data_IF_246595622721
#
_entry.id   IF_246595622721
#
_cell.length_a   1.000
_cell.length_b   1.000
_cell.length_c   1.000
_cell.angle_alpha   90.00
_cell.angle_beta   90.00
_cell.angle_gamma   90.00
#
_symmetry.space_group_name_H-M   'P 1'
#
loop_
_entity.id
_entity.type
_entity.pdbx_description
1 polymer ?
#
# COMPACT_ATOMS: atom_id res chain seq x y z
N UNK A 1 -13.72 16.38 27.30
CA UNK A 1 -14.65 16.03 25.99
C UNK A 1 -15.19 17.02 24.83
N UNK A 2 -14.70 17.22 23.73
CA UNK A 2 -15.46 18.17 22.75
C UNK A 2 -15.04 17.62 21.85
N UNK A 3 -16.60 17.33 21.41
CA UNK A 3 -17.18 16.96 20.40
C UNK A 3 -17.07 18.04 19.06
N UNK A 4 -16.93 16.90 17.89
CA UNK A 4 -16.66 18.35 16.75
C UNK A 4 -18.18 18.40 16.53
N UNK A 5 -18.77 19.95 16.72
CA UNK A 5 -20.16 19.72 17.06
C UNK A 5 -20.64 20.47 15.03
N UNK A 6 -20.64 19.22 14.76
CA UNK A 6 -21.65 19.29 14.06
C UNK A 6 -22.97 19.64 14.10
N UNK A 7 -23.09 21.11 13.56
CA UNK A 7 -24.05 21.70 13.92
C UNK A 7 -25.61 21.00 13.06
N UNK A 8 -27.11 20.90 13.71
CA UNK A 8 -28.05 20.47 13.59
C UNK A 8 -28.41 21.29 12.70
N UNK A 9 -29.09 20.76 10.99
CA UNK A 9 -29.44 21.86 10.30
C UNK A 9 -30.82 22.36 10.82
N UNK A 10 -31.28 23.60 10.74
CA UNK A 10 -32.50 24.14 10.74
C UNK A 10 -33.45 23.43 10.47
N UNK A 11 -33.37 23.21 9.38
CA UNK A 11 -34.88 22.38 8.39
C UNK A 11 -35.12 20.82 9.65
N UNK A 12 -34.02 20.43 10.09
CA UNK A 12 -34.25 19.47 10.91
C UNK A 12 -34.98 19.38 12.49
N UNK A 13 -34.51 20.57 12.64
CA UNK A 13 -35.53 20.85 14.03
C UNK A 13 -36.51 21.21 13.10
N UNK A 14 -37.22 21.86 12.59
CA UNK A 14 -38.14 21.74 11.82
C UNK A 14 -39.46 20.41 11.71
N UNK A 15 -38.64 19.65 11.25
CA UNK A 15 -39.11 17.98 11.10
C UNK A 15 -39.06 17.27 12.34
N UNK A 16 -37.89 17.46 13.07
CA UNK A 16 -38.40 16.89 15.07
C UNK A 16 -39.64 17.43 15.10
N UNK A 17 -39.82 18.83 15.35
CA UNK A 17 -41.24 19.05 16.30
C UNK A 17 -42.00 19.24 15.33
N UNK A 18 -42.28 19.49 13.67
CA UNK A 18 -43.17 18.63 12.79
C UNK A 18 -43.80 17.42 13.69
N UNK A 19 -43.25 16.56 13.31
CA UNK A 19 -42.79 14.66 14.27
C UNK A 19 -43.51 14.76 15.04
N UNK A 20 -43.10 15.24 16.37
CA UNK A 20 -43.49 15.56 17.64
C UNK A 20 -45.12 16.02 17.47
N UNK A 21 -45.19 17.29 17.00
CA UNK A 21 -46.74 17.64 16.78
C UNK A 21 -47.76 16.30 16.06
N UNK A 22 -47.65 15.64 15.07
CA UNK A 22 -48.21 14.75 14.88
C UNK A 22 -49.42 13.57 16.05
N UNK A 23 -48.46 13.23 16.59
CA UNK A 23 -49.44 12.57 17.30
C UNK A 23 -50.45 13.15 18.73
N UNK A 24 -49.68 14.45 18.79
CA UNK A 24 -49.68 15.47 19.94
C UNK A 24 -51.23 15.97 19.43
N UNK A 25 -51.88 16.54 18.16
CA UNK A 25 -52.56 17.13 17.63
C UNK A 25 -53.82 15.96 17.41
N UNK A 26 -53.36 14.30 17.25
CA UNK A 26 -54.15 13.61 16.94
C UNK A 26 -54.92 12.90 18.26
N UNK A 27 -54.11 13.20 19.43
CA UNK A 27 -54.17 13.20 20.68
C UNK A 27 -55.54 14.29 20.98
N UNK A 28 -55.35 14.84 20.98
CA UNK A 28 -56.61 16.16 21.02
C UNK A 28 -57.51 16.14 19.95
N UNK A 29 -57.70 16.02 18.65
CA UNK A 29 -58.84 16.01 17.86
C UNK A 29 -59.46 14.37 17.47
N UNK A 30 -58.84 13.32 17.45
CA UNK A 30 -59.70 12.15 18.00
C UNK A 30 -59.16 11.26 19.30
N UNK A 31 -59.19 11.36 19.84
CA UNK A 31 -59.12 10.63 21.31
C UNK A 31 -59.74 9.31 21.42
N UNK A 32 -60.79 8.88 20.66
CA UNK A 32 -61.58 7.84 20.86
C UNK A 32 -61.38 7.00 19.93
N UNK A 33 -60.32 7.42 18.76
CA UNK A 33 -59.75 6.57 17.70
C UNK A 33 -58.33 6.52 18.16
N UNK A 34 -57.41 7.06 19.47
CA UNK A 34 -56.18 6.54 20.00
C UNK A 34 -56.46 5.42 21.02
N UNK A 35 -58.06 5.26 21.41
CA UNK A 35 -58.05 4.50 22.71
C UNK A 35 -58.34 3.08 22.18
N UNK A 36 -58.15 3.13 20.88
CA UNK A 36 -58.81 1.73 19.89
C UNK A 36 -56.94 1.19 19.22
N UNK A 37 -56.57 0.43 19.36
CA UNK A 37 -55.50 -0.66 19.03
C UNK A 37 -55.01 0.10 17.60
N UNK A 38 -55.80 0.70 16.85
CA UNK A 38 -55.05 0.87 15.81
C UNK A 38 -54.27 2.02 15.71
N UNK A 39 -54.54 2.98 17.13
CA UNK A 39 -53.91 4.24 17.09
C UNK A 39 -52.55 4.45 17.72
N UNK A 40 -51.99 3.25 17.77
CA UNK A 40 -50.71 2.87 18.78
C UNK A 40 -49.55 3.25 18.05
N UNK A 41 -49.70 3.18 16.64
CA UNK A 41 -48.34 2.86 16.10
C UNK A 41 -48.16 5.00 15.90
N UNK A 42 -49.14 6.20 16.02
CA UNK A 42 -48.81 7.34 15.77
C UNK A 42 -48.03 7.45 16.77
N UNK A 43 -47.81 6.86 17.57
CA UNK A 43 -46.39 7.47 18.90
C UNK A 43 -45.07 6.70 18.20
N UNK A 44 -44.73 6.10 17.68
CA UNK A 44 -43.80 5.48 16.86
C UNK A 44 -43.06 7.41 16.48
N UNK A 45 -44.11 8.16 15.88
CA UNK A 45 -43.09 9.13 14.88
C UNK A 45 -42.63 9.97 16.29
N UNK A 46 -42.94 9.76 17.85
CA UNK A 46 -42.17 10.48 19.02
C UNK A 46 -40.64 10.18 18.76
N UNK A 47 -40.35 8.87 18.23
CA UNK A 47 -39.07 8.78 18.04
C UNK A 47 -37.97 9.44 17.01
N UNK A 48 -38.89 9.80 16.07
CA UNK A 48 -38.70 10.55 14.71
C UNK A 48 -36.74 11.50 15.31
N UNK A 49 -37.36 12.61 16.71
CA UNK A 49 -36.70 13.39 16.71
C UNK A 49 -34.93 13.11 17.39
N UNK A 50 -35.50 11.59 18.06
CA UNK A 50 -34.18 11.43 19.12
C UNK A 50 -33.28 10.42 17.83
N UNK A 51 -34.25 9.65 16.68
CA UNK A 51 -33.16 9.02 15.54
C UNK A 51 -32.61 10.20 14.75
N UNK A 52 -33.51 11.66 14.52
CA UNK A 52 -33.16 12.70 13.11
C UNK A 52 -31.81 13.11 14.26
N UNK A 53 -31.74 13.42 15.57
CA UNK A 53 -30.70 13.96 15.94
C UNK A 53 -29.40 13.33 15.81
N UNK A 54 -28.85 11.62 16.49
CA UNK A 54 -28.40 10.63 16.30
C UNK A 54 -27.90 10.74 15.45
N UNK A 55 -28.77 10.60 14.14
CA UNK A 55 -27.97 10.61 12.64
C UNK A 55 -27.66 11.72 12.09
N UNK A 56 -27.49 13.05 12.57
CA UNK A 56 -26.63 14.44 12.30
C UNK A 56 -25.77 14.63 13.10
N UNK A 57 -25.64 14.00 14.43
CA UNK A 57 -24.33 14.28 15.26
C UNK A 57 -23.68 13.36 14.61
N UNK A 58 -23.91 11.96 13.40
CA UNK A 58 -23.18 11.10 13.11
C UNK A 58 -22.91 9.70 14.24
N UNK A 59 -23.73 9.70 15.14
CA UNK A 59 -24.02 8.47 15.47
C UNK A 59 -24.53 7.55 15.47
N UNK A 60 -24.28 6.98 14.57
CA UNK A 60 -24.47 6.21 12.88
C UNK A 60 -25.01 4.53 13.75
N UNK A 61 -24.33 4.25 14.73
CA UNK A 61 -25.39 2.82 15.60
C UNK A 61 -26.09 3.10 16.64
N UNK A 62 -26.11 4.78 17.09
CA UNK A 62 -27.38 5.11 17.78
C UNK A 62 -28.65 4.81 16.77
N UNK A 63 -28.67 5.62 15.52
CA UNK A 63 -29.70 5.78 14.72
C UNK A 63 -30.17 4.66 14.39
N UNK A 64 -28.91 3.51 13.94
CA UNK A 64 -29.38 2.37 13.20
C UNK A 64 -30.25 1.13 14.39
N UNK A 65 -29.88 1.62 15.58
CA UNK A 65 -30.41 0.98 16.53
C UNK A 65 -32.19 1.86 16.59
N UNK A 66 -32.00 2.66 17.41
CA UNK A 66 -33.83 3.39 16.88
C UNK A 66 -34.59 3.22 16.02
N UNK A 67 -33.91 2.88 14.88
CA UNK A 67 -34.65 2.53 13.15
C UNK A 67 -35.09 1.05 13.64
N UNK A 68 -34.17 0.05 13.68
CA UNK A 68 -34.15 -1.19 14.05
C UNK A 68 -35.36 -0.61 15.21
N UNK A 69 -35.48 -0.62 15.73
CA UNK A 69 -36.51 -0.87 17.30
C UNK A 69 -37.70 -0.17 17.06
N UNK A 70 -38.19 0.91 16.34
CA UNK A 70 -38.92 1.36 15.49
C UNK A 70 -39.80 0.40 14.12
N UNK A 71 -39.10 -0.07 13.80
CA UNK A 71 -39.42 -1.39 12.68
C UNK A 71 -39.76 -2.56 13.81
N UNK A 72 -39.10 -2.85 14.45
CA UNK A 72 -39.53 -4.01 15.76
C UNK A 72 -40.99 -3.87 16.51
N UNK A 73 -41.44 -2.67 16.47
CA UNK A 73 -42.15 -2.09 17.21
C UNK A 73 -43.48 -2.13 16.68
N UNK A 74 -43.55 -1.53 15.17
CA UNK A 74 -44.28 -1.62 14.22
C UNK A 74 -44.42 -2.90 13.62
N UNK A 75 -43.98 -4.21 13.43
CA UNK A 75 -44.03 -4.89 13.46
C UNK A 75 -44.75 -5.81 14.52
N UNK A 76 -44.48 -5.72 15.52
CA UNK A 76 -44.96 -6.57 16.84
C UNK A 76 -46.89 -6.09 16.91
N UNK A 77 -46.70 -4.86 16.66
CA UNK A 77 -47.91 -4.32 16.62
C UNK A 77 -48.83 -4.47 15.57
N UNK A 78 -48.11 -4.51 14.02
CA UNK A 78 -48.88 -4.99 12.81
C UNK A 78 -49.37 -6.90 13.14
N UNK A 79 -48.52 -7.46 13.84
CA UNK A 79 -48.64 -9.18 14.14
C UNK A 79 -49.70 -9.12 15.59
N UNK A 80 -49.73 -8.40 16.65
CA UNK A 80 -50.86 -8.23 17.55
C UNK A 80 -52.13 -8.02 17.30
N UNK A 81 -52.63 -7.34 15.88
CA UNK A 81 -53.59 -6.89 15.23
C UNK A 81 -54.20 -8.22 14.93
N UNK A 82 -53.37 -8.54 13.88
CA UNK A 82 -53.52 -9.71 12.96
C UNK A 82 -53.89 -11.03 13.72
N UNK A 83 -53.49 -11.25 15.11
CA UNK A 83 -53.64 -12.25 15.82
C UNK A 83 -55.08 -12.22 16.82
N UNK A 84 -55.79 -10.58 16.80
CA UNK A 84 -57.08 -10.33 17.47
C UNK A 84 -57.14 -11.08 19.14
N UNK A 85 -55.47 -10.61 19.21
CA UNK A 85 -55.38 -10.72 20.82
C UNK A 85 -55.69 -9.95 21.60
N UNK A 86 -55.78 -9.88 23.23
CA UNK A 86 -56.41 -9.44 24.32
C UNK A 86 -56.11 -8.15 24.64
N UNK A 87 -56.31 -6.84 25.07
CA UNK A 87 -55.97 -5.63 24.70
C UNK A 87 -54.49 -5.72 26.26
N UNK A 88 -53.01 -5.03 25.69
CA UNK A 88 -52.43 -5.36 26.30
C UNK A 88 -51.87 -4.47 27.24
N UNK A 89 -51.48 -5.80 28.65
CA UNK A 89 -51.28 -4.44 29.91
C UNK A 89 -50.58 -2.94 29.77
N UNK A 90 -51.11 -2.07 29.99
CA UNK A 90 -50.52 -0.70 29.03
C UNK A 90 -48.87 -0.41 30.15
N UNK A 91 -49.22 -0.91 30.87
CA UNK A 91 -47.76 -0.99 32.52
C UNK A 91 -46.87 -1.58 31.81
N UNK A 92 -47.05 -2.91 31.57
CA UNK A 92 -46.15 -3.71 30.61
C UNK A 92 -45.65 -3.78 29.60
N UNK A 93 -46.27 -3.14 28.71
CA UNK A 93 -45.80 -2.36 27.29
C UNK A 93 -45.14 -1.12 27.45
N UNK A 94 -45.62 -0.71 28.27
CA UNK A 94 -45.05 1.06 28.72
C UNK A 94 -42.83 0.26 29.11
N UNK A 95 -43.66 -0.37 29.87
CA UNK A 95 -42.29 -1.12 30.49
C UNK A 95 -41.23 -1.77 29.63
N UNK A 96 -41.74 -2.49 28.67
CA UNK A 96 -41.24 -3.59 28.10
C UNK A 96 -40.68 -2.37 26.56
N UNK A 97 -41.05 -1.97 25.90
CA UNK A 97 -40.99 -0.75 25.22
C UNK A 97 -39.82 0.45 25.63
N UNK A 98 -39.76 0.60 26.93
CA UNK A 98 -38.91 1.42 27.91
C UNK A 98 -37.58 0.89 27.51
N UNK A 99 -37.59 -0.26 28.07
CA UNK A 99 -36.55 -1.44 28.54
C UNK A 99 -35.91 -1.51 27.45
N UNK A 100 -36.88 -1.72 25.85
CA UNK A 100 -36.18 -2.21 24.72
C UNK A 100 -35.42 -1.00 24.67
N UNK A 101 -36.01 0.24 24.08
CA UNK A 101 -35.49 1.48 24.02
C UNK A 101 -34.09 1.48 24.61
N UNK A 102 -33.96 1.54 26.22
CA UNK A 102 -32.95 1.67 27.00
C UNK A 102 -31.37 0.86 26.75
N UNK A 103 -31.90 -0.34 25.79
CA UNK A 103 -31.31 -1.65 25.58
C UNK A 103 -30.63 -1.46 23.86
N UNK A 104 -31.67 -0.54 23.67
CA UNK A 104 -30.94 -0.20 21.79
C UNK A 104 -30.08 0.92 21.81
N UNK A 105 -30.11 2.00 22.86
CA UNK A 105 -29.00 3.48 22.97
C UNK A 105 -27.89 2.81 23.67
N UNK A 106 -27.99 1.97 24.54
CA UNK A 106 -27.14 1.21 25.51
C UNK A 106 -25.94 0.63 24.09
N UNK A 107 -26.82 -0.21 23.39
CA UNK A 107 -26.12 -1.20 22.31
C UNK A 107 -25.43 -0.08 21.28
N UNK A 108 -26.23 0.73 20.58
CA UNK A 108 -25.66 1.97 19.89
C UNK A 108 -23.99 2.91 20.35
N UNK A 109 -24.64 2.76 21.80
CA UNK A 109 -23.74 3.42 22.48
C UNK A 109 -21.83 2.70 22.45
N UNK A 110 -22.19 1.37 22.75
CA UNK A 110 -21.19 0.81 22.70
C UNK A 110 -20.39 0.25 21.46
N UNK A 111 -21.43 -0.08 20.22
CA UNK A 111 -20.78 -0.03 18.90
C UNK A 111 -20.62 1.12 18.45
N UNK A 112 -20.72 2.38 19.00
CA UNK A 112 -19.85 3.87 18.18
C UNK A 112 -18.63 3.81 19.29
N UNK A 113 -18.68 3.06 20.70
CA UNK A 113 -17.34 3.43 21.35
C UNK A 113 -16.70 2.21 20.60
N UNK A 114 -16.89 1.35 20.17
CA UNK A 114 -15.62 0.03 19.43
C UNK A 114 -15.59 0.64 18.48
N UNK A 115 -16.26 1.32 17.45
CA UNK A 115 -16.14 1.72 16.13
C UNK A 115 -15.01 3.17 16.33
N UNK A 116 -14.94 4.01 17.65
CA UNK A 116 -13.85 4.88 18.00
C UNK A 116 -12.73 4.19 17.88
N UNK A 117 -12.44 3.05 19.05
CA UNK A 117 -11.64 2.75 20.01
C UNK A 117 -10.45 1.92 18.60
N UNK A 118 -11.35 1.36 17.67
CA UNK A 118 -11.00 0.40 16.21
C UNK A 118 -10.33 1.80 15.45
N UNK A 119 -11.24 2.77 14.73
CA UNK A 119 -10.16 4.06 14.60
C UNK A 119 -9.27 4.66 15.10
N UNK A 120 -8.89 4.92 16.65
CA UNK A 120 -7.91 5.22 17.02
C UNK A 120 -6.44 4.28 16.73
N UNK A 121 -7.18 2.67 16.64
CA UNK A 121 -6.07 1.63 16.79
C UNK A 121 -5.57 1.55 15.39
N UNK A 122 -6.42 1.94 14.62
CA UNK A 122 -5.76 1.81 13.01
C UNK A 122 -4.98 3.28 12.90
N UNK A 123 -5.47 4.61 13.40
CA UNK A 123 -4.51 5.54 13.30
C UNK A 123 -3.14 5.59 13.96
N UNK A 124 -3.20 5.05 15.27
CA UNK A 124 -1.70 4.44 16.06
C UNK A 124 -1.49 3.55 15.29
N UNK A 125 -1.31 2.58 14.47
CA UNK A 125 -0.93 1.74 13.45
C UNK A 125 -0.58 2.11 11.97
N UNK A 126 -1.01 3.40 12.05
CA UNK A 126 -0.30 4.12 10.70
C UNK A 126 0.60 5.20 10.60
N UNK A 127 1.03 5.28 12.17
CA UNK A 127 2.08 6.63 12.46
C UNK A 127 3.53 5.90 12.68
N UNK A 128 4.30 6.21 12.64
CA UNK A 128 5.46 5.99 13.51
C UNK A 128 5.38 6.87 14.36
N UNK A 129 6.05 6.26 15.66
CA UNK A 129 6.14 6.62 17.35
C UNK A 129 7.36 7.77 17.16
N UNK A 130 8.46 7.33 17.18
CA UNK A 130 9.72 8.03 17.31
C UNK A 130 9.71 9.58 16.66
N UNK A 131 9.46 8.67 14.84
CA UNK A 131 9.57 10.44 14.44
C UNK A 131 8.24 11.43 14.16
N UNK A 132 6.89 10.39 14.36
CA UNK A 132 5.78 11.22 14.00
C UNK A 132 4.68 11.54 12.84
N UNK A 133 5.73 10.98 11.69
CA UNK A 133 5.36 10.50 10.08
C UNK A 133 4.55 9.39 9.94
N UNK A 134 3.49 9.33 9.24
CA UNK A 134 3.46 7.89 8.75
C UNK A 134 4.24 7.06 8.63
N UNK A 135 3.90 5.67 9.14
CA UNK A 135 4.65 4.97 9.10
C UNK A 135 4.74 3.85 7.43
N UNK A 136 5.65 2.79 7.23
CA UNK A 136 5.66 1.94 6.01
C UNK A 136 4.14 1.75 5.40
N UNK A 137 3.28 0.84 6.41
CA UNK A 137 2.40 0.42 6.27
C UNK A 137 1.30 1.75 5.47
N UNK A 138 1.44 3.08 5.87
CA UNK A 138 0.31 4.00 5.54
C UNK A 138 1.36 4.28 3.70
N UNK A 139 2.52 4.36 3.82
CA UNK A 139 3.24 4.51 2.58
C UNK A 139 3.03 3.44 1.65
N UNK A 140 2.93 2.28 2.16
CA UNK A 140 2.43 1.49 1.14
C UNK A 140 0.81 1.03 0.65
N UNK A 141 0.14 1.70 1.06
CA UNK A 141 -1.32 1.92 0.94
C UNK A 141 -1.15 3.52 -0.03
N UNK A 142 -0.57 4.46 -0.13
CA UNK A 142 -0.68 5.57 -0.47
C UNK A 142 0.17 5.16 -1.92
N UNK A 143 1.16 4.36 -1.68
CA UNK A 143 2.07 4.09 -3.32
C UNK A 143 0.84 3.53 -3.93
N UNK A 144 -0.08 2.41 -3.66
CA UNK A 144 -0.76 1.86 -4.66
C UNK A 144 -1.67 2.32 -4.68
N UNK A 145 -2.17 3.20 -4.15
CA UNK A 145 -3.75 3.99 -4.60
C UNK A 145 -3.30 5.35 -5.80
N UNK A 146 -1.52 5.67 -4.89
CA UNK A 146 -1.03 6.89 -5.98
C UNK A 146 -0.70 5.85 -7.28
N UNK A 147 -0.19 4.90 -7.72
CA UNK A 147 0.47 4.10 -8.75
C UNK A 147 -1.18 3.62 -9.88
N UNK A 148 -2.28 3.08 -9.16
CA UNK A 148 -3.32 2.99 -9.44
C UNK A 148 -3.23 4.47 -10.32
N UNK A 149 -3.65 5.74 -9.92
CA UNK A 149 -3.42 6.96 -10.32
C UNK A 149 -2.47 7.38 -11.26
N UNK A 150 -1.48 6.95 -11.07
CA UNK A 150 -0.33 7.46 -12.38
C UNK A 150 -0.79 6.29 -13.36
N UNK A 151 -1.15 4.70 -13.39
CA UNK A 151 -1.71 3.86 -14.67
C UNK A 151 -3.11 4.63 -15.27
N UNK A 152 -3.53 5.99 -14.76
CA UNK A 152 -4.91 6.39 -15.32
C UNK A 152 -4.36 7.93 -16.03
N UNK A 153 -2.85 8.44 -16.17
CA UNK A 153 -2.35 9.67 -16.66
C UNK A 153 -1.72 10.33 -15.52
N UNK A 154 -1.82 10.24 -14.35
CA UNK A 154 -1.04 11.24 -13.43
C UNK A 154 0.29 11.02 -13.43
N UNK A 155 0.96 12.53 -13.15
CA UNK A 155 2.42 12.12 -12.81
C UNK A 155 2.64 11.56 -11.09
N UNK A 156 3.80 10.62 -10.68
CA UNK A 156 3.26 9.82 -9.59
C UNK A 156 5.43 9.83 -9.87
N UNK A 157 6.15 10.26 -8.94
CA UNK A 157 7.22 10.71 -8.25
C UNK A 157 7.37 9.56 -7.20
N UNK A 158 8.42 8.83 -6.44
CA UNK A 158 9.25 8.37 -5.50
C UNK A 158 10.50 9.11 -4.95
N UNK A 159 10.43 9.13 -3.98
CA UNK A 159 12.45 9.86 -3.59
C UNK A 159 12.08 8.69 -2.32
N UNK A 160 13.34 7.74 -2.05
CA UNK A 160 14.05 7.15 -1.47
C UNK A 160 15.04 8.19 -0.48
N UNK A 161 15.03 8.17 0.94
CA UNK A 161 16.29 8.77 1.64
C UNK A 161 16.29 7.87 2.15
N UNK A 162 17.87 7.70 2.74
CA UNK A 162 18.61 7.16 3.63
C UNK A 162 19.73 7.67 4.37
N UNK A 163 20.05 7.63 5.63
CA UNK A 163 20.80 8.71 5.98
C UNK A 163 22.45 8.45 6.66
N UNK A 164 22.97 8.80 5.98
CA UNK A 164 24.40 8.30 5.21
C UNK A 164 25.15 7.91 7.00
N UNK A 165 26.11 7.05 7.00
CA UNK A 165 26.66 6.42 8.39
C UNK A 165 25.91 6.41 9.40
N UNK A 166 24.72 6.34 9.35
CA UNK A 166 23.75 6.20 10.92
C UNK A 166 24.27 5.48 11.61
N UNK A 167 24.46 4.02 11.40
CA UNK A 167 25.16 2.84 12.19
C UNK A 167 26.39 3.56 13.01
N UNK A 168 27.32 4.50 12.23
CA UNK A 168 28.42 5.25 13.33
C UNK A 168 27.85 6.01 13.99
N UNK A 169 26.85 6.96 13.90
CA UNK A 169 26.10 7.95 15.03
C UNK A 169 25.57 7.03 15.85
N UNK A 170 25.26 5.90 16.31
CA UNK A 170 24.42 5.15 17.05
C UNK A 170 25.66 4.08 17.80
N UNK A 171 27.02 3.86 16.77
CA UNK A 171 27.66 3.04 17.65
C UNK A 171 28.75 3.87 18.48
N UNK A 172 29.03 5.47 18.37
CA UNK A 172 29.90 6.77 18.74
C UNK A 172 28.97 7.54 19.80
N UNK A 173 28.02 7.59 19.63
CA UNK A 173 27.12 8.87 20.28
C UNK A 173 25.57 8.06 21.58
N UNK A 174 25.21 6.83 21.09
CA UNK A 174 24.82 6.05 21.42
C UNK A 174 22.88 6.30 20.98
N UNK A 175 22.42 5.01 20.98
CA UNK A 175 21.02 5.10 20.16
C UNK A 175 20.12 6.36 20.37
N UNK A 176 20.25 7.13 21.15
CA UNK A 176 19.54 8.44 21.85
C UNK A 176 19.79 9.32 21.10
N UNK A 177 21.13 9.66 20.27
CA UNK A 177 21.61 9.95 19.49
C UNK A 177 20.96 10.14 18.05
N UNK A 178 21.29 8.68 17.60
CA UNK A 178 20.11 8.50 16.13
C UNK A 178 18.91 9.25 16.46
N UNK A 179 18.49 8.54 17.76
CA UNK A 179 16.76 8.88 17.75
C UNK A 179 16.86 10.86 17.55
N UNK A 180 17.43 11.42 18.19
CA UNK A 180 17.79 12.61 17.38
C UNK A 180 17.48 13.21 16.53
N UNK A 181 18.43 12.65 15.46
CA UNK A 181 18.54 12.20 14.29
C UNK A 181 17.51 12.05 13.23
N UNK A 182 17.09 10.88 13.45
CA UNK A 182 15.51 10.71 13.17
C UNK A 182 14.33 11.84 13.36
N UNK A 183 14.10 12.50 14.42
CA UNK A 183 13.14 12.84 14.71
C UNK A 183 13.19 14.63 13.92
N UNK A 184 15.12 14.70 14.21
CA UNK A 184 14.92 16.04 13.38
C UNK A 184 14.62 16.05 11.73
N UNK A 185 15.61 14.86 11.07
CA UNK A 185 15.01 14.03 9.75
C UNK A 185 13.08 14.37 9.28
N UNK A 186 12.82 13.74 10.60
CA UNK A 186 11.22 13.30 10.21
C UNK A 186 10.41 14.52 10.30
N UNK A 187 11.05 15.93 11.01
CA UNK A 187 10.33 17.57 11.12
C UNK A 187 11.07 18.17 9.73
N UNK A 188 11.84 17.61 9.54
CA UNK A 188 12.45 18.08 7.96
C UNK A 188 11.51 18.05 7.15
N UNK A 189 11.10 16.90 6.90
CA UNK A 189 10.26 16.06 5.97
C UNK A 189 9.05 16.41 6.45
N UNK A 190 8.90 16.43 7.20
CA UNK A 190 7.26 17.09 7.69
C UNK A 190 7.19 18.67 7.05
N UNK A 191 7.78 18.87 7.05
CA UNK A 191 7.40 20.63 6.77
C UNK A 191 7.99 20.79 5.35
N UNK A 192 8.43 20.13 4.49
CA UNK A 192 9.03 20.16 3.52
C UNK A 192 7.92 19.44 2.37
N UNK A 193 6.92 18.40 2.71
CA UNK A 193 5.62 17.55 2.48
C UNK A 193 4.83 18.48 2.26
N UNK A 194 3.80 18.37 0.53
CA UNK A 194 2.59 19.15 0.68
C UNK A 194 1.66 18.42 0.86
N UNK A 195 0.66 18.67 1.47
CA UNK A 195 -0.46 18.02 1.93
C UNK A 195 -1.22 17.29 0.68
N UNK A 196 -0.96 17.13 -0.10
CA UNK A 196 -0.89 15.84 -1.44
C UNK A 196 -0.37 14.77 -1.38
N UNK A 197 1.10 15.26 -0.68
CA UNK A 197 2.01 14.26 -1.04
C UNK A 197 2.22 13.46 0.49
N UNK A 198 2.80 12.18 0.06
CA UNK A 198 3.45 11.63 2.00
C UNK A 198 4.55 11.57 1.95
N UNK A 199 5.43 12.00 3.03
CA UNK A 199 6.37 11.74 3.77
C UNK A 199 6.42 10.96 4.56
N UNK A 200 6.88 9.53 4.88
CA UNK A 200 6.97 8.31 5.47
C UNK A 200 8.42 7.69 6.24
N UNK A 201 8.26 6.75 7.16
CA UNK A 201 9.21 6.40 7.77
C UNK A 201 9.26 5.20 7.16
N UNK A 202 10.16 4.52 6.14
CA UNK A 202 10.15 3.09 5.55
C UNK A 202 10.16 2.04 6.19
N UNK A 203 11.86 2.08 7.09
CA UNK A 203 12.33 2.10 7.49
C UNK A 203 13.24 2.12 8.68
N UNK A 204 14.25 1.73 8.97
CA UNK A 204 14.94 2.22 10.49
C UNK A 204 15.53 3.18 10.23
N UNK A 205 16.36 3.61 8.98
CA UNK A 205 17.07 4.72 8.70
C UNK A 205 16.77 5.49 7.43
N UNK A 206 15.77 4.67 6.85
CA UNK A 206 15.68 4.80 5.34
C UNK A 206 13.56 5.94 5.74
N UNK A 207 13.46 6.57 4.83
CA UNK A 207 12.34 7.24 4.87
C UNK A 207 11.85 7.20 3.34
N UNK A 208 10.76 7.41 3.02
CA UNK A 208 10.05 7.77 1.74
C UNK A 208 9.31 8.73 1.63
N UNK A 209 9.19 9.46 0.35
CA UNK A 209 8.32 10.54 0.08
C UNK A 209 7.84 10.55 -1.37
N UNK A 210 6.11 10.18 -1.40
CA UNK A 210 5.41 9.67 -2.13
C UNK A 210 4.61 11.12 -2.97
N UNK A 211 5.22 11.45 -4.40
CA UNK A 211 4.94 13.10 -4.71
C UNK A 211 4.21 12.82 -6.09
N UNK A 212 2.73 13.61 -5.57
CA UNK A 212 1.59 13.06 -6.78
C UNK A 212 1.73 14.55 -7.47
N UNK A 213 1.95 14.21 -8.52
CA UNK A 213 1.22 15.49 -9.81
C UNK A 213 2.95 16.28 -9.80
N UNK A 214 3.90 15.40 -9.62
CA UNK A 214 5.07 15.79 -9.35
C UNK A 214 5.90 15.74 -11.04
N UNK A 215 6.46 17.13 -11.52
CA UNK A 215 7.39 17.17 -12.22
C UNK A 215 8.65 16.55 -12.05
N UNK A 216 9.67 15.94 -13.28
CA UNK A 216 10.80 15.73 -12.94
C UNK A 216 11.55 16.55 -11.75
N UNK A 217 11.84 17.93 -12.58
CA UNK A 217 12.98 19.11 -11.93
C UNK A 217 12.19 19.12 -10.26
N UNK A 218 10.47 19.02 -10.10
CA UNK A 218 9.94 19.19 -9.01
C UNK A 218 10.20 18.04 -7.65
N UNK A 219 10.94 17.03 -7.79
CA UNK A 219 11.15 16.02 -7.03
C UNK A 219 12.54 16.31 -6.99
N UNK A 220 13.74 16.38 -7.79
CA UNK A 220 14.68 16.49 -7.43
C UNK A 220 14.84 18.35 -6.42
N UNK A 221 14.06 19.30 -6.69
CA UNK A 221 14.51 19.93 -6.27
C UNK A 221 13.53 20.35 -4.14
N UNK A 222 12.72 19.03 -4.52
CA UNK A 222 12.15 18.64 -3.21
C UNK A 222 13.50 18.05 -2.42
N UNK A 223 14.27 17.05 -2.85
CA UNK A 223 15.24 16.09 -2.21
C UNK A 223 16.14 17.46 -1.86
N UNK A 224 16.48 18.23 -2.58
CA UNK A 224 17.64 18.61 -2.63
C UNK A 224 17.58 20.12 -1.92
N UNK A 225 16.33 20.00 -1.15
CA UNK A 225 16.05 21.17 -0.25
C UNK A 225 16.00 20.56 0.78
N UNK A 226 14.90 19.26 1.11
CA UNK A 226 15.78 18.37 2.34
C UNK A 226 17.08 18.14 2.84
N UNK A 227 17.90 17.70 1.76
CA UNK A 227 19.51 17.08 1.95
C UNK A 227 20.31 18.80 2.71
N UNK A 228 19.64 20.15 1.89
CA UNK A 228 19.92 21.20 2.55
C UNK A 228 19.97 21.68 3.96
N UNK A 229 18.47 21.23 4.28
CA UNK A 229 18.01 21.58 5.49
C UNK A 229 18.80 20.50 6.60
N UNK A 230 18.93 19.07 6.47
CA UNK A 230 19.74 18.28 7.00
C UNK A 230 21.31 18.53 7.34
N UNK A 231 21.86 19.36 5.97
CA UNK A 231 23.36 19.33 6.15
C UNK A 231 23.54 20.67 7.00
N UNK A 232 22.52 21.53 7.27
CA UNK A 232 22.56 22.56 7.66
C UNK A 232 22.20 22.70 9.18
N UNK A 233 21.68 21.39 9.78
CA UNK A 233 20.72 21.24 11.44
C UNK A 233 22.19 20.76 12.04
N UNK A 234 22.33 21.85 13.29
CA UNK A 234 23.84 21.19 14.31
C UNK A 234 23.18 20.14 15.01
N UNK A 235 24.25 19.32 14.94
CA UNK A 235 23.94 18.20 16.31
C UNK A 235 25.13 18.29 16.77
N UNK A 236 25.48 17.58 18.11
CA UNK A 236 26.58 17.68 19.14
C UNK A 236 27.58 17.15 18.75
N UNK A 237 27.68 16.02 17.35
CA UNK A 237 28.53 15.73 17.12
C UNK A 237 28.94 15.97 15.94
N UNK A 238 28.40 16.72 15.02
CA UNK A 238 28.34 17.21 13.86
C UNK A 238 27.33 17.51 12.55
N UNK A 239 27.60 17.43 11.37
CA UNK A 239 26.53 17.52 10.77
C UNK A 239 26.41 15.97 10.41
N UNK A 240 25.16 15.97 9.84
CA UNK A 240 24.47 14.41 9.38
C UNK A 240 23.96 14.76 7.33
N UNK A 241 24.63 13.72 7.01
CA UNK A 241 24.34 14.24 5.57
C UNK A 241 23.02 12.75 5.08
N UNK A 242 22.62 13.30 4.09
CA UNK A 242 21.46 11.92 3.29
C UNK A 242 21.28 12.09 2.05
N UNK A 243 21.76 10.72 1.35
CA UNK A 243 21.70 10.57 0.31
C UNK A 243 19.66 10.04 -0.15
N UNK A 244 19.75 10.37 -1.43
CA UNK A 244 18.62 10.10 -1.88
C UNK A 244 18.94 9.40 -3.32
N UNK A 245 17.50 8.46 -4.08
CA UNK A 245 17.29 8.05 -4.71
C UNK A 245 15.59 8.35 -5.34
N UNK A 246 15.63 9.28 -6.44
CA UNK A 246 14.28 9.21 -6.98
C UNK A 246 14.03 8.43 -8.51
N UNK A 247 12.44 8.16 -8.46
CA UNK A 247 12.26 7.41 -9.71
C UNK A 247 10.70 8.12 -10.05
N UNK A 248 11.01 8.01 -10.82
CA UNK A 248 9.31 8.51 -11.77
C UNK A 248 8.17 7.18 -11.81
N UNK A 249 7.47 7.23 -12.05
CA UNK A 249 6.28 6.51 -12.99
C UNK A 249 6.67 6.16 -14.15
N UNK A 250 6.75 5.29 -15.07
CA UNK A 250 7.14 5.06 -16.56
C UNK A 250 5.51 4.22 -16.95
N UNK A 251 5.15 4.82 -18.01
CA UNK A 251 4.14 3.46 -18.40
C UNK A 251 4.74 1.83 -18.68
N UNK A 252 4.12 0.99 -18.07
CA UNK A 252 4.51 -0.38 -18.47
C UNK A 252 4.72 -0.61 -17.20
N UNK A 253 5.03 -0.04 -16.06
CA UNK A 253 5.61 -0.49 -14.98
C UNK A 253 4.12 -1.11 -14.60
N UNK A 254 4.36 -2.51 -13.98
CA UNK A 254 3.31 -3.49 -13.43
C UNK A 254 3.09 -3.68 -12.26
N UNK A 255 3.81 -2.90 -11.12
CA UNK A 255 3.72 -2.27 -9.83
C UNK A 255 4.23 -1.60 -9.13
N UNK A 256 3.88 -0.85 -8.34
CA UNK A 256 4.56 0.22 -7.07
C UNK A 256 5.77 -0.27 -6.41
N UNK A 257 5.97 -1.51 -6.15
CA UNK A 257 7.06 -2.30 -5.87
C UNK A 257 8.34 -1.86 -6.50
N UNK A 258 8.20 -2.02 -8.03
CA UNK A 258 9.25 -1.97 -9.13
C UNK A 258 9.78 -0.44 -9.35
N UNK A 259 8.45 0.50 -9.23
CA UNK A 259 8.81 2.07 -9.50
C UNK A 259 9.80 2.33 -7.52
N UNK A 260 9.52 1.61 -6.29
CA UNK A 260 10.12 2.00 -4.83
C UNK A 260 12.06 1.18 -5.61
N UNK A 261 11.94 0.05 -5.97
CA UNK A 261 12.95 -0.22 -6.74
C UNK A 261 13.99 0.52 -7.66
N UNK A 262 13.45 1.37 -8.24
CA UNK A 262 14.08 1.94 -9.02
C UNK A 262 14.78 3.13 -8.54
N UNK A 263 13.83 3.70 -7.56
CA UNK A 263 14.01 4.48 -6.29
C UNK A 263 15.96 3.86 -5.97
N UNK A 264 15.36 3.05 -5.24
CA UNK A 264 16.43 2.18 -4.57
C UNK A 264 17.22 2.01 -4.98
N UNK A 265 17.52 1.64 -6.40
CA UNK A 265 19.01 2.12 -7.73
C UNK A 265 19.51 3.02 -7.17
N UNK A 266 18.58 4.10 -7.40
CA UNK A 266 19.46 5.25 -7.51
C UNK A 266 19.86 5.84 -6.07
N UNK A 267 18.98 5.50 -5.24
CA UNK A 267 19.74 5.81 -3.60
C UNK A 267 20.83 4.91 -3.50
N UNK A 268 21.00 3.75 -3.70
CA UNK A 268 22.15 2.51 -4.11
C UNK A 268 23.45 3.35 -5.07
N UNK A 269 23.49 3.68 -5.92
CA UNK A 269 24.41 4.44 -6.67
C UNK A 269 24.60 5.71 -6.00
N UNK A 270 23.89 6.68 -5.38
CA UNK A 270 24.51 8.02 -4.43
C UNK A 270 25.27 7.20 -3.35
N UNK A 271 24.79 6.31 -2.80
CA UNK A 271 25.77 5.79 -1.74
C UNK A 271 27.10 5.35 -2.13
N UNK A 272 27.01 4.77 -3.13
CA UNK A 272 28.24 4.02 -3.88
C UNK A 272 29.33 5.23 -4.72
N UNK A 273 28.78 6.78 -5.29
CA UNK A 273 29.01 7.35 -5.87
C UNK A 273 30.06 8.61 -4.69
N UNK A 274 29.76 8.19 -3.09
CA UNK A 274 30.60 9.18 -2.30
C UNK A 274 29.41 9.71 -1.57
N UNK A 275 28.02 9.39 -1.00
CA UNK A 275 27.06 9.58 -0.30
C UNK A 275 27.04 10.95 -0.65
N UNK A 276 26.05 11.79 0.04
CA UNK A 276 25.61 13.07 0.51
C UNK A 276 25.39 13.72 -0.92
N UNK A 277 24.45 12.84 -1.71
CA UNK A 277 23.87 13.23 -3.22
C UNK A 277 22.46 12.77 -3.75
N UNK A 278 21.76 13.09 -4.65
CA UNK A 278 20.73 12.30 -5.24
C UNK A 278 20.76 12.38 -6.64
N UNK A 279 20.34 11.12 -6.81
CA UNK A 279 20.51 10.02 -8.24
C UNK A 279 18.89 10.08 -8.25
N UNK A 280 18.81 10.27 -9.75
CA UNK A 280 17.66 9.99 -10.45
C UNK A 280 17.77 8.58 -11.36
N UNK A 281 16.89 7.69 -11.14
CA UNK A 281 16.62 6.34 -11.35
C UNK A 281 16.49 6.78 -13.45
N UNK A 282 17.47 6.19 -14.25
CA UNK A 282 17.18 6.55 -15.70
C UNK A 282 17.54 4.88 -15.76
N UNK A 283 16.30 4.48 -16.60
CA UNK A 283 16.40 3.20 -17.25
C UNK A 283 17.69 3.16 -18.05
N UNK A 284 18.32 1.67 -17.63
CA UNK A 284 19.70 1.70 -18.90
C UNK A 284 18.89 1.21 -20.45
N UNK A 285 19.70 2.27 -21.22
CA UNK A 285 19.24 2.18 -22.32
C UNK A 285 19.48 0.67 -23.40
N UNK A 286 18.38 0.15 -23.36
CA UNK A 286 18.66 -1.29 -23.74
C UNK A 286 19.10 -1.16 -25.31
N UNK A 287 18.92 -0.56 -26.05
CA UNK A 287 19.15 -0.01 -27.48
C UNK A 287 20.70 -0.34 -27.71
N UNK A 288 21.74 -0.99 -27.02
CA UNK A 288 23.28 -1.10 -27.69
C UNK A 288 23.84 -2.46 -27.17
N UNK A 289 23.01 -3.16 -26.35
CA UNK A 289 24.03 -4.50 -26.22
C UNK A 289 23.70 -5.63 -26.63
N UNK A 290 23.32 -5.69 -27.82
CA UNK A 290 22.71 -6.70 -28.92
C UNK A 290 23.89 -7.27 -29.68
N UNK A 291 25.18 -6.48 -29.18
CA UNK A 291 26.66 -6.42 -30.15
C UNK A 291 27.51 -7.46 -29.53
N UNK A 292 27.42 -7.99 -28.15
CA UNK A 292 28.65 -8.79 -27.63
C UNK A 292 28.13 -10.34 -27.14
N UNK A 293 26.74 -10.65 -27.52
CA UNK A 293 26.80 -12.11 -27.34
C UNK A 293 27.18 -12.92 -28.06
N UNK A 294 27.67 -13.78 -27.52
CA UNK A 294 28.35 -14.88 -27.99
C UNK A 294 27.44 -15.81 -29.08
N UNK A 295 28.04 -16.08 -30.27
CA UNK A 295 27.06 -16.74 -31.63
C UNK A 295 26.30 -18.15 -30.98
N UNK A 296 25.32 -18.22 -31.23
CA UNK A 296 24.10 -18.33 -30.72
C UNK A 296 24.39 -20.58 -31.53
N UNK A 297 24.96 -20.98 -31.95
CA UNK A 297 25.47 -21.98 -32.73
C UNK A 297 25.91 -23.27 -31.76
N UNK A 298 26.18 -23.39 -30.50
CA UNK A 298 26.36 -24.10 -29.96
C UNK A 298 25.60 -25.07 -28.34
N UNK A 299 24.80 -24.67 -28.54
CA UNK A 299 23.49 -25.10 -27.85
C UNK A 299 22.19 -25.80 -27.92
N UNK A 300 22.48 -27.55 -28.33
CA UNK A 300 21.36 -27.93 -28.46
C UNK A 300 20.49 -28.71 -27.35
N UNK A 301 19.49 -28.98 -27.26
CA UNK A 301 18.70 -30.15 -26.15
C UNK A 301 18.23 -29.35 -24.82
N UNK A 302 16.50 -29.66 -24.62
CA UNK A 302 16.45 -28.98 -23.56
C UNK A 302 17.37 -29.53 -21.88
N UNK A 303 17.89 -28.46 -21.57
CA UNK A 303 19.06 -28.51 -20.40
C UNK A 303 18.00 -29.34 -19.43
N UNK A 304 17.08 -30.53 -19.24
CA UNK A 304 17.54 -30.86 -17.54
C UNK A 304 18.11 -30.80 -16.63
N UNK A 305 19.44 -30.46 -16.60
CA UNK A 305 20.82 -30.04 -15.39
C UNK A 305 21.46 -28.69 -15.49
N UNK A 306 20.27 -27.86 -16.45
CA UNK A 306 20.31 -26.54 -15.92
C UNK A 306 20.74 -25.75 -14.84
N UNK A 307 21.72 -25.27 -14.56
CA UNK A 307 22.10 -24.44 -13.40
C UNK A 307 21.23 -23.12 -12.43
N UNK A 308 20.81 -23.08 -11.80
CA UNK A 308 19.92 -21.96 -11.30
C UNK A 308 20.12 -21.62 -9.88
N UNK A 309 20.61 -20.13 -9.87
CA UNK A 309 20.55 -19.47 -8.70
C UNK A 309 19.33 -18.95 -7.98
N UNK A 310 19.29 -19.13 -7.02
CA UNK A 310 17.70 -18.60 -6.02
C UNK A 310 18.63 -17.72 -5.05
N UNK A 311 17.92 -16.52 -5.28
CA UNK A 311 18.11 -15.37 -3.97
C UNK A 311 16.90 -15.12 -3.44
N UNK A 312 16.50 -15.21 -2.40
CA UNK A 312 15.27 -14.49 -1.07
C UNK A 312 15.62 -14.46 0.33
N UNK A 313 15.12 -13.26 1.19
CA UNK A 313 15.84 -13.04 2.18
C UNK A 313 14.94 -13.98 3.06
N UNK A 314 13.77 -14.41 2.93
CA UNK A 314 12.91 -15.39 3.76
C UNK A 314 13.69 -16.31 3.30
N UNK A 315 14.06 -17.27 4.66
CA UNK A 315 14.67 -18.43 4.14
C UNK A 315 13.92 -19.71 4.34
N UNK A 316 12.54 -19.35 4.68
CA UNK A 316 11.18 -20.44 4.53
C UNK A 316 10.83 -20.30 2.55
N UNK A 317 10.86 -19.46 2.44
CA UNK A 317 10.55 -19.09 0.59
C UNK A 317 11.79 -19.82 -0.19
N UNK A 318 13.12 -19.80 0.19
CA UNK A 318 14.38 -19.82 -0.30
C UNK A 318 14.40 -21.33 -0.06
N UNK A 319 14.16 -21.93 0.61
CA UNK A 319 14.14 -23.36 0.96
C UNK A 319 12.99 -24.13 -0.05
N UNK A 320 11.90 -23.51 0.07
CA UNK A 320 10.23 -24.04 -0.63
C UNK A 320 11.41 -24.03 -1.93
N UNK A 321 11.55 -22.92 -2.75
CA UNK A 321 11.90 -22.95 -3.69
C UNK A 321 12.82 -23.36 -4.54
N UNK A 322 14.11 -23.32 -3.56
CA UNK A 322 14.97 -24.63 -3.62
C UNK A 322 14.31 -25.82 -4.54
N UNK A 323 13.86 -26.40 -2.83
CA UNK A 323 13.65 -27.91 -2.86
C UNK A 323 12.54 -28.03 -4.41
N UNK A 324 11.41 -27.50 -4.44
CA UNK A 324 10.38 -27.27 -5.73
C UNK A 324 11.38 -27.71 -6.87
N UNK A 325 12.28 -26.31 -7.40
CA UNK A 325 13.58 -26.88 -8.28
C UNK A 325 13.79 -27.79 -8.94
N UNK A 326 14.81 -28.28 -7.55
CA UNK A 326 15.48 -29.66 -7.12
C UNK A 326 15.10 -30.55 -7.78
N UNK A 327 13.44 -30.85 -7.31
CA UNK A 327 12.55 -31.92 -7.82
C UNK A 327 12.62 -31.78 -9.04
N UNK A 328 12.22 -30.89 -10.06
CA UNK A 328 11.66 -31.14 -11.01
C UNK A 328 13.04 -30.89 -12.05
N UNK A 329 13.76 -31.51 -11.41
CA UNK A 329 15.74 -31.95 -11.87
C UNK A 329 16.54 -30.58 -12.14
N UNK A 330 16.60 -29.60 -11.92
CA UNK A 330 16.92 -28.70 -11.72
C UNK A 330 18.29 -28.93 -10.73
N UNK A 331 19.58 -28.58 -10.85
CA UNK A 331 21.01 -27.88 -10.12
C UNK A 331 20.59 -26.34 -9.56
N UNK A 332 20.15 -26.61 -8.28
CA UNK A 332 20.12 -25.26 -7.61
C UNK A 332 20.40 -24.88 -6.32
N UNK A 333 21.37 -23.80 -6.47
CA UNK A 333 21.75 -23.20 -5.35
C UNK A 333 20.99 -21.90 -4.61
N UNK A 334 20.80 -22.02 -3.75
CA UNK A 334 19.97 -20.96 -3.02
C UNK A 334 21.05 -20.04 -1.73
N UNK A 335 21.22 -19.23 -1.83
CA UNK A 335 21.45 -17.71 -1.28
C UNK A 335 20.47 -16.87 -0.62
N UNK A 336 21.13 -16.34 0.48
CA UNK A 336 20.33 -15.27 1.12
C UNK A 336 21.54 -13.90 0.84
N UNK A 337 22.77 -13.77 0.66
CA UNK A 337 23.53 -12.91 0.70
C UNK A 337 23.89 -12.49 -1.31
N UNK A 338 23.65 -10.97 -1.59
CA UNK A 338 23.58 -10.61 -2.79
C UNK A 338 24.86 -10.77 -3.07
N UNK A 339 25.85 -10.84 -2.42
CA UNK A 339 27.61 -10.45 -2.79
C UNK A 339 28.24 -12.10 -3.09
N UNK A 340 27.48 -12.84 -2.49
CA UNK A 340 28.01 -14.22 -3.28
C UNK A 340 27.59 -14.17 -4.95
N UNK A 341 26.18 -13.78 -5.01
CA UNK A 341 26.08 -13.97 -6.30
C UNK A 341 26.59 -12.67 -7.31
N UNK A 342 26.91 -11.83 -7.01
CA UNK A 342 27.81 -10.95 -7.83
C UNK A 342 29.00 -11.94 -7.97
N UNK A 343 29.78 -12.34 -6.51
CA UNK A 343 31.07 -12.97 -6.87
C UNK A 343 31.43 -14.42 -7.80
N UNK A 344 30.09 -15.47 -7.92
CA UNK A 344 29.88 -16.39 -8.84
C UNK A 344 29.35 -15.82 -10.51
N UNK A 345 29.22 -14.55 -10.57
CA UNK A 345 29.30 -14.32 -11.98
C UNK A 345 30.67 -13.69 -12.44
N UNK A 346 31.19 -12.82 -11.52
CA UNK A 346 32.86 -12.46 -11.88
C UNK A 346 33.65 -13.41 -11.74
N UNK A 347 33.93 -14.33 -10.60
CA UNK A 347 34.90 -15.14 -10.51
C UNK A 347 34.37 -16.67 -10.79
N UNK A 348 33.27 -17.08 -11.78
CA UNK A 348 32.76 -18.43 -11.68
C UNK A 348 33.58 -19.07 -12.72
N UNK A 349 34.04 -20.20 -12.78
CA UNK A 349 34.15 -20.99 -14.20
C UNK A 349 32.75 -21.87 -15.06
N UNK A 350 32.16 -21.38 -14.32
CA UNK A 350 30.85 -21.91 -14.88
C UNK A 350 29.23 -21.08 -14.06
N UNK A 351 29.42 -20.31 -15.30
CA UNK A 351 28.17 -18.99 -14.88
C UNK A 351 26.91 -19.82 -14.62
N UNK A 352 25.48 -19.72 -13.67
CA UNK A 352 24.17 -20.58 -13.87
C UNK A 352 23.31 -19.70 -15.03
N UNK A 353 22.43 -21.20 -15.54
CA UNK A 353 21.81 -20.76 -17.17
C UNK A 353 20.33 -19.67 -16.40
N UNK A 354 20.12 -19.24 -14.91
CA UNK A 354 19.01 -18.79 -14.81
C UNK A 354 19.47 -18.18 -13.30
N UNK A 355 18.89 -17.08 -12.75
CA UNK A 355 18.78 -15.92 -11.97
C UNK A 355 17.65 -16.10 -11.19
N UNK A 356 16.64 -16.45 -9.85
CA UNK A 356 15.78 -16.22 -9.57
C UNK A 356 15.90 -15.60 -8.39
N UNK A 357 15.25 -14.16 -8.41
CA UNK A 357 15.77 -13.39 -7.20
C UNK A 357 14.24 -12.63 -6.60
N UNK A 358 14.01 -12.49 -5.73
CA UNK A 358 12.70 -11.70 -4.80
C UNK A 358 13.24 -10.29 -5.25
N UNK A 359 12.18 -9.42 -5.59
CA UNK A 359 12.59 -8.34 -6.07
C UNK A 359 12.80 -7.54 -4.84
N UNK A 360 11.77 -7.84 -3.49
CA UNK A 360 11.91 -6.74 -2.45
C UNK A 360 13.04 -7.42 -1.51
N UNK A 361 14.10 -7.43 -0.92
CA UNK A 361 14.97 -8.05 -0.15
C UNK A 361 15.99 -7.00 0.47
N UNK A 362 16.31 -7.11 1.59
CA UNK A 362 16.93 -6.40 2.68
C UNK A 362 18.39 -5.99 2.32
N UNK A 363 19.00 -4.69 2.39
CA UNK A 363 20.27 -4.52 2.04
C UNK A 363 20.23 -4.34 0.89
N UNK A 364 20.07 -4.98 -0.18
CA UNK A 364 19.99 -4.65 -1.83
C UNK A 364 19.12 -5.55 -1.95
N UNK A 365 17.93 -4.52 -2.66
CA UNK A 365 16.96 -5.34 -3.82
C UNK A 365 17.43 -5.84 -5.08
N UNK A 366 16.94 -7.35 -5.44
CA UNK A 366 16.54 -7.82 -6.01
C UNK A 366 17.00 -7.52 -7.74
N UNK A 367 16.44 -6.09 -8.27
CA UNK A 367 16.34 -5.45 -9.05
C UNK A 367 18.24 -4.63 -9.05
N UNK A 368 18.55 -4.20 -8.13
CA UNK A 368 20.18 -3.70 -7.95
C UNK A 368 20.89 -5.17 -8.16
N UNK A 369 20.70 -6.14 -7.50
CA UNK A 369 21.55 -7.37 -7.77
C UNK A 369 21.54 -7.90 -9.27
N UNK A 370 20.36 -7.78 -10.01
CA UNK A 370 20.38 -8.19 -11.57
C UNK A 370 21.14 -7.13 -12.26
N UNK A 371 21.08 -5.94 -12.08
CA UNK A 371 21.55 -4.93 -12.64
C UNK A 371 23.60 -4.77 -12.75
N UNK A 372 23.56 -5.42 -10.98
CA UNK A 372 25.06 -5.75 -11.00
C UNK A 372 25.48 -7.00 -11.63
N UNK A 373 24.74 -7.72 -12.13
CA UNK A 373 25.09 -9.19 -12.70
C UNK A 373 24.92 -8.83 -14.09
N UNK A 374 24.23 -8.12 -14.72
CA UNK A 374 24.05 -7.86 -16.08
C UNK A 374 25.27 -7.25 -16.43
N UNK A 375 26.22 -6.17 -15.89
CA UNK A 375 27.10 -5.84 -16.03
C UNK A 375 28.29 -6.72 -16.58
N UNK A 376 28.49 -7.69 -15.71
CA UNK A 376 28.92 -8.88 -15.52
C UNK A 376 28.31 -10.10 -16.91
N UNK A 377 27.52 -10.07 -16.73
CA UNK A 377 26.78 -11.25 -17.91
C UNK A 377 25.57 -10.75 -18.61
N UNK A 378 25.67 -10.14 -19.88
CA UNK A 378 24.40 -9.30 -20.55
C UNK A 378 23.63 -10.43 -20.80
N UNK A 379 23.48 -11.32 -21.06
CA UNK A 379 22.82 -12.65 -21.20
C UNK A 379 22.14 -13.75 -20.28
N UNK A 380 22.40 -13.49 -18.61
CA UNK A 380 21.64 -14.03 -17.90
C UNK A 380 19.90 -13.96 -18.16
N UNK A 381 19.57 -14.72 -17.83
CA UNK A 381 17.97 -14.82 -17.39
C UNK A 381 17.58 -14.91 -16.46
N UNK A 382 16.60 -14.41 -16.13
CA UNK A 382 16.19 -13.82 -15.01
C UNK A 382 14.65 -13.82 -14.26
N UNK A 383 14.19 -14.77 -13.69
CA UNK A 383 13.23 -14.46 -13.03
C UNK A 383 13.00 -14.20 -11.52
N UNK A 384 12.26 -12.91 -11.42
CA UNK A 384 11.77 -12.45 -10.26
C UNK A 384 10.63 -12.94 -9.73
N UNK A 385 10.51 -12.98 -7.89
CA UNK A 385 9.64 -13.28 -7.23
C UNK A 385 9.11 -11.92 -6.75
N UNK A 386 7.49 -11.99 -6.86
CA UNK A 386 6.83 -10.73 -5.98
C UNK A 386 5.77 -10.84 -5.50
N UNK A 387 5.48 -9.99 -4.43
CA UNK A 387 4.10 -10.07 -3.60
C UNK A 387 3.45 -9.17 -4.20
N UNK A 388 3.03 -9.01 -5.46
CA UNK A 388 2.09 -8.08 -6.21
C UNK A 388 2.16 -8.33 -7.90
N UNK A 389 1.36 -9.30 -7.82
CA UNK A 389 1.06 -9.66 -9.48
C UNK A 389 -0.25 -8.95 -9.47
N UNK A 390 -0.48 -7.87 -10.18
CA UNK A 390 -1.94 -7.02 -10.38
C UNK A 390 -1.89 -8.05 -12.04
N UNK A 391 -3.12 -8.29 -12.63
CA UNK A 391 -3.28 -9.64 -13.64
C UNK A 391 -1.87 -9.40 -15.32
N UNK A 392 -1.31 -9.88 -15.71
CA UNK A 392 -0.98 -9.86 -16.77
C UNK A 392 0.16 -8.52 -17.77
N UNK A 393 0.16 -7.71 -16.63
CA UNK A 393 0.88 -6.08 -17.25
C UNK A 393 2.38 -6.93 -17.87
N UNK A 394 2.84 -7.07 -18.86
CA UNK A 394 3.82 -7.43 -19.29
C UNK A 394 5.07 -5.86 -18.76
N UNK A 395 5.90 -6.71 -17.86
CA UNK A 395 6.78 -5.85 -17.20
C UNK A 395 8.16 -5.16 -18.17
N UNK A 396 7.32 -4.40 -19.25
CA UNK A 396 8.66 -3.98 -20.32
C UNK A 396 9.35 -2.69 -19.55
N UNK A 397 10.51 -3.04 -19.28
CA UNK A 397 11.61 -1.68 -19.03
C UNK A 397 12.63 -2.56 -17.11
N UNK A 398 12.17 -3.88 -17.19
CA UNK A 398 13.17 -4.29 -16.27
C UNK A 398 15.00 -5.01 -16.69
N UNK A 399 15.74 -4.76 -15.95
CA UNK A 399 16.99 -5.15 -16.00
C UNK A 399 17.19 -6.55 -16.29
N UNK A 400 17.30 -6.95 -17.62
CA UNK A 400 17.50 -8.51 -18.13
C UNK A 400 17.36 -8.93 -19.34
N UNK A 401 18.24 -9.49 -20.43
CA UNK A 401 17.24 -9.44 -21.80
C UNK A 401 16.68 -10.31 -21.66
N UNK A 402 16.42 -11.19 -20.86
CA UNK A 402 14.72 -11.83 -21.06
C UNK A 402 14.81 -12.19 -19.28
N UNK A 403 13.58 -11.66 -18.84
CA UNK A 403 12.75 -11.81 -17.68
C UNK A 403 11.80 -12.38 -17.14
N UNK A 404 11.05 -13.03 -16.56
CA UNK A 404 9.64 -13.51 -16.10
C UNK A 404 9.72 -13.36 -14.81
N UNK A 405 7.97 -12.93 -14.30
CA UNK A 405 7.81 -12.90 -13.48
C UNK A 405 6.72 -14.04 -12.51
N UNK A 406 6.80 -14.59 -11.28
CA UNK A 406 6.46 -14.95 -10.30
C UNK A 406 5.72 -14.60 -9.12
N UNK A 407 4.50 -14.75 -8.76
CA UNK A 407 4.25 -14.00 -8.12
C UNK A 407 3.98 -15.22 -6.00
N UNK A 408 3.89 -14.16 -5.27
CA UNK A 408 3.94 -15.12 -4.15
C UNK A 408 2.30 -14.71 -3.61
N UNK A 409 1.83 -15.62 -3.06
CA UNK A 409 2.91 -16.88 -2.81
C UNK A 409 3.21 -17.78 -3.69
N UNK A 410 4.46 -18.69 -3.55
CA UNK A 410 4.92 -19.38 -4.99
C UNK A 410 4.32 -20.63 -5.33
N UNK A 411 3.55 -20.45 -6.40
CA UNK A 411 3.04 -21.70 -6.61
C UNK A 411 3.77 -22.67 -8.05
N UNK A 412 4.06 -23.85 -7.59
CA UNK A 412 5.04 -24.74 -8.09
C UNK A 412 4.83 -24.91 -9.77
N UNK A 413 3.35 -24.53 -10.10
CA UNK A 413 3.40 -25.00 -11.50
C UNK A 413 3.51 -23.49 -12.21
N UNK A 414 3.56 -22.49 -11.56
CA UNK A 414 3.69 -21.46 -12.10
C UNK A 414 4.83 -21.37 -12.06
N UNK A 415 5.99 -21.59 -11.09
CA UNK A 415 7.39 -21.71 -10.96
C UNK A 415 7.67 -22.20 -12.30
N UNK A 416 7.68 -23.59 -12.24
CA UNK A 416 8.01 -24.55 -13.05
C UNK A 416 8.19 -23.81 -14.62
N UNK A 417 6.90 -23.45 -14.72
CA UNK A 417 6.33 -22.96 -16.05
C UNK A 417 7.53 -21.62 -16.45
N UNK A 418 7.25 -20.73 -15.45
CA UNK A 418 8.52 -19.62 -15.96
C UNK A 418 9.63 -19.77 -16.12
N UNK A 419 10.21 -20.69 -15.75
CA UNK A 419 11.35 -21.53 -15.65
C UNK A 419 12.15 -22.15 -16.84
N UNK A 420 10.34 -23.04 -17.43
CA UNK A 420 10.82 -23.59 -18.32
C UNK A 420 10.85 -23.21 -19.13
N UNK A 421 10.16 -21.81 -19.91
CA UNK A 421 9.98 -20.80 -20.61
C UNK A 421 11.09 -19.98 -20.88
N UNK A 422 11.45 -19.46 -19.48
CA UNK A 422 12.92 -18.64 -19.91
C UNK A 422 14.05 -19.46 -20.64
N UNK A 423 14.02 -20.90 -20.16
CA UNK A 423 15.34 -21.73 -20.36
C UNK A 423 15.35 -22.10 -21.76
N UNK A 424 13.60 -22.07 -22.54
CA UNK A 424 13.30 -22.08 -23.93
C UNK A 424 13.51 -21.33 -24.76
N UNK A 425 13.46 -20.47 -24.63
CA UNK A 425 13.24 -19.05 -25.55
C UNK A 425 14.71 -18.60 -26.08
N UNK A 426 14.56 -18.51 -27.62
CA UNK A 426 15.17 -18.08 -29.04
C UNK A 426 15.79 -17.00 -28.56
N UNK A 427 16.99 -17.07 -29.16
CA UNK A 427 17.31 -15.48 -29.30
C UNK A 427 16.78 -14.50 -30.20
N UNK A 428 15.68 -15.15 -31.40
CA UNK A 428 15.16 -14.17 -32.28
C UNK A 428 14.01 -13.68 -31.72
N UNK A 429 13.35 -13.90 -30.84
CA UNK A 429 12.12 -13.24 -30.44
C UNK A 429 12.36 -11.87 -29.44
N UNK A 430 13.53 -11.58 -29.46
CA UNK A 430 13.96 -10.48 -28.62
C UNK A 430 14.22 -9.17 -29.75
N UNK A 431 14.13 -9.36 -30.93
CA UNK A 431 14.10 -8.78 -32.18
C UNK A 431 12.86 -8.38 -32.91
N UNK A 432 11.67 -9.09 -32.05
CA UNK A 432 10.64 -9.16 -32.82
C UNK A 432 9.48 -7.70 -31.98
N UNK A 433 9.95 -7.79 -30.76
CA UNK A 433 8.89 -7.15 -29.38
C UNK A 433 9.50 -5.53 -29.71
N UNK A 434 11.43 -5.17 -30.99
CA UNK A 434 11.37 -3.72 -30.65
C UNK A 434 10.96 -3.40 -32.22
N UNK A 435 10.59 -4.19 -33.40
CA UNK A 435 10.37 -3.89 -34.59
C UNK A 435 8.93 -3.60 -35.19
N UNK A 436 7.72 -3.94 -33.98
CA UNK A 436 6.52 -3.67 -34.08
C UNK A 436 5.99 -2.16 -34.13
N UNK A 437 6.99 -1.33 -33.45
CA UNK A 437 6.20 0.04 -32.97
C UNK A 437 6.89 1.25 -34.15
N UNK A 438 6.68 1.24 -35.40
CA UNK A 438 7.27 1.86 -36.26
C UNK A 438 5.88 2.00 -37.70
N UNK A 439 4.72 2.01 -36.94
CA UNK A 439 3.24 2.09 -38.27
C UNK A 439 2.49 3.62 -37.18
N UNK A 440 3.05 4.87 -38.37
CA UNK A 440 2.22 5.84 -38.36
C UNK A 440 1.74 7.10 -37.25
N UNK A 441 2.76 7.88 -37.70
CA UNK A 441 2.18 9.10 -37.07
C UNK A 441 1.58 9.88 -38.61
N UNK A 442 0.03 10.32 -38.54
CA UNK A 442 -0.51 10.99 -39.70
C UNK A 442 0.60 12.41 -39.35
N UNK A 443 0.61 13.09 -40.56
CA UNK A 443 0.80 14.15 -40.64
C UNK A 443 0.24 14.99 -40.69
N UNK A 444 0.29 16.44 -39.65
CA UNK A 444 -0.64 17.79 -40.23
C UNK A 444 -1.27 18.24 -41.51
N UNK A 445 -2.16 17.99 -41.70
CA UNK A 445 -2.62 19.45 -42.81
C UNK A 445 -3.10 20.54 -41.67
#
# INVERSE_FOLDING_TARGET
MTFPSRTVPARIVGISLASLAVPLVTALAAPDWLAEEEGLLIWLWAFAPAFLFAYYRGLRGVALALAAGMATLSLAHVELILLESTPPNWNLLFAAVSAYLAACVGAGIVAEMLHRERAKAERLALVDQLTGLPNRRHAELTLDAQFAAAGRGQKLAVVLFDLDLFKQINDRHGHKAGDAVLRIFGQILRRNTRRMDLSARFGGEEFITVLSDCDPGGAELFAQRVQRELREARFGWGSVTVSAGIAFYEEGMGSYEVLVAAADRALYAAKHAGRDRIEVYRPPKVAAVAQGARPASERGEPRRSASIVVIDDDLDVLRAVTRLLQRAGYRVEGTDDPQRVIALYRDGQTRPDLLITDVMMPRMNGLTLVDSVLRLDPGVRVVYLSGYLQEEARWAGLPGAASAFVGKPVEAERLIAAVREMLERKPEDDSSASAGRNAQVPEPK
#
